data_IF_105684908974
#
_entry.id   IF_105684908974
#
_cell.length_a   1.000
_cell.length_b   1.000
_cell.length_c   1.000
_cell.angle_alpha   90.00
_cell.angle_beta   90.00
_cell.angle_gamma   90.00
#
_symmetry.space_group_name_H-M   'P 1'
#
loop_
_entity.id
_entity.type
_entity.pdbx_description
1 polymer ?
#
# COMPACT_ATOMS: atom_id res chain seq x y z
N UNK A 1 -30.39 40.64 7.22
CA UNK A 1 -29.92 39.81 7.96
C UNK A 1 -30.74 38.91 8.22
N UNK A 2 -30.81 37.75 8.31
CA UNK A 2 -30.77 36.42 8.91
C UNK A 2 -30.34 35.15 8.18
N UNK A 3 -29.08 34.72 9.19
CA UNK A 3 -28.23 33.42 8.64
C UNK A 3 -29.20 32.55 8.96
N UNK A 4 -29.27 31.15 8.27
CA UNK A 4 -30.05 29.99 8.95
C UNK A 4 -29.15 29.21 8.02
N UNK A 5 -28.48 28.62 9.17
CA UNK A 5 -27.68 27.40 9.21
C UNK A 5 -28.38 25.92 8.99
N UNK A 6 -28.60 25.24 8.37
CA UNK A 6 -28.98 23.97 8.33
C UNK A 6 -27.99 22.98 8.54
N UNK A 7 -28.15 22.10 9.50
CA UNK A 7 -27.66 20.52 10.69
C UNK A 7 -27.38 19.80 9.00
N UNK A 8 -26.16 19.40 8.87
CA UNK A 8 -25.69 17.91 8.86
C UNK A 8 -26.26 16.90 9.65
N UNK A 9 -26.80 16.15 9.52
CA UNK A 9 -27.13 14.72 9.88
C UNK A 9 -26.19 13.69 10.30
N UNK A 10 -25.25 13.77 11.19
CA UNK A 10 -24.47 12.45 11.46
C UNK A 10 -25.00 11.56 12.05
N UNK A 11 -25.21 10.74 11.14
CA UNK A 11 -25.95 9.38 11.59
C UNK A 11 -24.91 8.71 12.55
N UNK A 12 -24.80 8.34 13.55
CA UNK A 12 -24.30 7.52 14.24
C UNK A 12 -24.95 5.93 14.40
N UNK A 13 -24.31 5.19 14.14
CA UNK A 13 -24.92 3.83 13.45
C UNK A 13 -24.38 3.27 14.71
N UNK A 14 -25.73 2.48 15.32
CA UNK A 14 -25.85 1.93 16.79
C UNK A 14 -24.66 0.25 16.77
N UNK A 15 -23.60 0.76 18.21
CA UNK A 15 -23.26 -0.40 18.33
C UNK A 15 -24.38 -1.61 18.93
N UNK A 16 -24.31 -2.95 18.20
CA UNK A 16 -24.74 -3.80 19.40
C UNK A 16 -23.30 -4.40 19.81
N UNK A 17 -23.59 -4.15 20.84
CA UNK A 17 -22.48 -5.17 21.98
C UNK A 17 -23.36 -6.20 22.15
N UNK A 18 -22.67 -7.44 21.80
CA UNK A 18 -22.96 -9.36 21.84
C UNK A 18 -21.79 -9.72 22.37
N UNK A 19 -22.08 -10.54 23.34
CA UNK A 19 -21.63 -11.01 24.83
C UNK A 19 -20.38 -12.05 24.32
N UNK A 20 -19.60 -11.38 25.15
CA UNK A 20 -17.68 -11.43 24.93
C UNK A 20 -17.68 -13.80 25.48
N UNK A 21 -17.36 -14.28 24.90
CA UNK A 21 -16.94 -15.46 25.14
C UNK A 21 -14.89 -15.51 24.62
N UNK A 22 -13.97 -15.14 25.82
CA UNK A 22 -13.01 -14.96 26.01
C UNK A 22 -11.76 -16.11 25.25
N UNK A 23 -12.25 -16.49 23.54
CA UNK A 23 -11.65 -17.62 23.15
C UNK A 23 -11.78 -17.18 21.59
N UNK A 24 -12.62 -16.25 21.13
CA UNK A 24 -12.97 -15.99 19.57
C UNK A 24 -11.96 -14.80 19.55
N UNK A 25 -11.35 -14.67 18.33
CA UNK A 25 -10.64 -13.95 17.60
C UNK A 25 -12.21 -13.28 16.29
N UNK A 26 -12.34 -12.15 17.43
CA UNK A 26 -13.58 -11.68 16.75
C UNK A 26 -13.40 -11.40 14.87
N UNK A 27 -12.91 -12.27 14.11
CA UNK A 27 -12.94 -11.72 12.72
C UNK A 27 -13.55 -10.58 12.39
N UNK A 28 -13.88 -9.67 11.82
CA UNK A 28 -14.71 -8.92 10.89
C UNK A 28 -15.43 -9.31 10.17
N UNK A 29 -16.97 -9.27 9.91
CA UNK A 29 -17.20 -9.54 8.19
C UNK A 29 -16.18 -9.26 7.25
N UNK A 30 -16.18 -9.52 5.83
CA UNK A 30 -15.57 -9.12 5.18
C UNK A 30 -15.43 -7.09 4.39
N UNK A 31 -16.51 -7.27 4.48
CA UNK A 31 -17.50 -5.97 3.91
C UNK A 31 -17.11 -4.81 4.89
N UNK A 32 -17.31 -5.37 6.20
CA UNK A 32 -16.69 -4.59 7.69
C UNK A 32 -15.14 -4.20 7.31
N UNK A 33 -14.69 -4.97 7.32
CA UNK A 33 -13.06 -5.20 7.33
C UNK A 33 -12.39 -4.26 5.84
N UNK A 34 -13.24 -4.22 4.97
CA UNK A 34 -13.00 -3.55 3.22
C UNK A 34 -13.47 -2.23 4.01
N UNK A 35 -14.00 -1.69 4.91
CA UNK A 35 -14.43 -0.63 5.45
C UNK A 35 -13.59 0.06 6.51
N UNK A 36 -12.87 -0.89 7.50
CA UNK A 36 -11.89 -0.51 8.25
C UNK A 36 -10.42 -0.46 7.53
N UNK A 37 -10.05 -1.24 6.63
CA UNK A 37 -8.95 -0.75 5.28
C UNK A 37 -9.21 0.63 5.06
N UNK A 38 -10.20 0.78 4.44
CA UNK A 38 -10.34 2.53 3.50
C UNK A 38 -10.05 2.94 4.84
N UNK A 39 -10.88 3.09 5.69
CA UNK A 39 -10.34 4.39 7.06
C UNK A 39 -8.70 4.28 7.54
N UNK A 40 -8.30 2.91 7.41
CA UNK A 40 -7.17 3.37 7.87
C UNK A 40 -6.08 3.84 6.73
N UNK A 41 -6.32 3.21 5.86
CA UNK A 41 -5.85 4.04 4.80
C UNK A 41 -6.10 5.11 4.48
N UNK A 42 -6.89 6.08 4.89
CA UNK A 42 -7.32 7.11 4.99
C UNK A 42 -6.56 7.83 5.72
N UNK A 43 -6.34 7.50 7.13
CA UNK A 43 -5.81 8.03 8.23
C UNK A 43 -4.30 8.07 7.89
N UNK A 44 -3.75 6.98 7.40
CA UNK A 44 -2.40 6.97 7.21
C UNK A 44 -2.25 7.98 6.12
N UNK A 45 -3.06 8.48 4.76
CA UNK A 45 -2.62 9.85 4.07
C UNK A 45 -2.78 11.01 4.49
N UNK A 46 -3.38 10.71 5.73
CA UNK A 46 -3.43 12.26 6.31
C UNK A 46 -2.35 12.23 7.35
N UNK A 47 -1.94 11.40 7.73
CA UNK A 47 -1.25 11.52 9.02
C UNK A 47 0.56 11.55 8.73
N UNK A 48 0.25 11.42 6.74
CA UNK A 48 1.82 11.60 6.39
C UNK A 48 2.29 12.40 5.13
N UNK A 49 3.38 12.26 4.75
CA UNK A 49 4.22 13.23 3.92
C UNK A 49 4.98 12.80 3.10
N UNK A 50 5.66 13.47 1.65
CA UNK A 50 7.08 12.94 1.76
C UNK A 50 8.05 13.52 2.12
N UNK A 51 9.00 13.28 2.85
CA UNK A 51 9.86 14.25 3.01
C UNK A 51 10.51 14.90 1.58
N UNK A 52 11.38 15.73 1.80
CA UNK A 52 11.52 16.64 0.42
C UNK A 52 13.07 16.14 -0.53
N UNK A 53 13.57 15.94 0.77
CA UNK A 53 15.06 15.62 0.01
C UNK A 53 14.97 14.25 -1.12
N UNK A 54 14.40 13.25 -0.58
CA UNK A 54 14.33 11.84 -1.18
C UNK A 54 13.16 11.56 -1.21
N UNK A 55 11.96 11.85 -0.81
CA UNK A 55 10.74 11.60 -1.06
C UNK A 55 10.02 9.92 -0.54
N UNK A 56 10.78 9.81 0.87
CA UNK A 56 10.40 8.90 1.48
C UNK A 56 8.98 9.02 2.44
N UNK A 57 8.16 8.28 2.60
CA UNK A 57 6.71 8.79 3.70
C UNK A 57 7.56 8.81 4.79
N UNK A 58 7.14 9.55 5.56
CA UNK A 58 7.65 10.00 7.31
C UNK A 58 5.75 10.56 7.36
N UNK A 59 5.76 10.50 8.91
CA UNK A 59 4.44 10.64 9.75
C UNK A 59 4.85 12.00 10.56
N UNK A 60 4.03 13.03 10.01
CA UNK A 60 4.25 14.37 10.67
C UNK A 60 3.66 14.32 12.04
N UNK A 61 5.25 14.70 13.03
CA UNK A 61 5.75 15.23 14.38
C UNK A 61 4.72 16.57 14.72
N UNK A 62 3.86 16.32 15.47
CA UNK A 62 3.20 17.14 16.18
C UNK A 62 4.31 18.21 17.12
N UNK A 63 5.30 17.83 17.65
CA UNK A 63 6.30 18.70 18.08
C UNK A 63 7.70 19.00 17.42
N UNK A 64 7.05 18.89 15.96
CA UNK A 64 8.30 19.57 14.95
C UNK A 64 7.34 20.04 13.36
N UNK A 65 7.05 21.76 14.05
CA UNK A 65 6.37 22.52 13.16
C UNK A 65 6.99 22.38 11.55
N UNK A 66 7.99 22.18 11.76
CA UNK A 66 8.77 22.71 10.32
C UNK A 66 8.34 21.66 9.36
N UNK A 67 7.40 20.25 9.54
CA UNK A 67 6.60 19.54 8.61
C UNK A 67 5.36 19.86 8.18
N UNK A 68 5.10 20.41 8.98
CA UNK A 68 3.63 21.28 8.58
C UNK A 68 3.38 21.78 7.15
N UNK A 69 4.40 22.19 6.69
CA UNK A 69 4.19 22.91 5.15
C UNK A 69 4.37 22.04 4.17
N UNK A 70 4.38 21.14 4.61
CA UNK A 70 4.39 20.19 3.03
C UNK A 70 2.66 19.12 3.06
N UNK A 71 2.38 19.05 1.85
CA UNK A 71 1.20 18.58 1.91
C UNK A 71 1.37 17.01 2.26
N UNK A 72 -0.18 16.87 2.49
CA UNK A 72 -0.04 15.30 3.12
C UNK A 72 -0.61 14.38 2.01
N UNK A 73 -0.54 13.13 2.10
CA UNK A 73 -0.15 12.26 0.71
C UNK A 73 -1.76 12.09 0.44
N UNK A 74 -3.03 12.32 1.22
CA UNK A 74 -4.25 12.64 1.19
C UNK A 74 -4.48 13.71 0.03
N UNK A 75 -3.73 14.71 -0.36
CA UNK A 75 -3.99 15.79 -0.62
C UNK A 75 -3.47 15.47 -2.32
N UNK A 76 -2.49 15.09 -2.14
CA UNK A 76 -1.62 14.42 -3.32
C UNK A 76 -2.45 13.34 -4.24
N UNK A 77 -3.23 12.82 -3.34
CA UNK A 77 -3.50 11.26 -3.53
C UNK A 77 -4.70 11.22 -5.11
N UNK A 78 -5.20 10.07 -5.76
CA UNK A 78 -6.36 9.79 -6.12
C UNK A 78 -6.60 8.28 -5.98
N UNK A 79 -7.70 8.38 -5.20
CA UNK A 79 -8.84 6.49 -5.07
C UNK A 79 -8.75 6.36 -6.59
N UNK A 80 -8.70 5.09 -7.12
CA UNK A 80 -9.30 4.17 -7.84
C UNK A 80 -10.55 3.49 -7.50
N UNK A 81 -11.09 3.02 -8.91
CA UNK A 81 -12.17 2.35 -8.23
C UNK A 81 -11.40 0.53 -7.58
N UNK A 82 -11.00 0.27 -7.47
CA UNK A 82 -10.31 -0.72 -6.57
C UNK A 82 -9.89 -0.50 -5.13
N UNK A 83 -9.79 0.81 -4.84
CA UNK A 83 -9.66 1.36 -3.65
C UNK A 83 -8.53 1.32 -3.48
N UNK A 84 -7.21 1.36 -4.57
CA UNK A 84 -6.39 1.54 -4.48
C UNK A 84 -5.98 3.05 -4.28
N UNK A 85 -5.15 3.89 -4.04
CA UNK A 85 -4.43 5.03 -4.00
C UNK A 85 -3.07 5.11 -4.57
N UNK A 86 -3.45 6.39 -5.66
CA UNK A 86 -2.20 6.43 -6.39
C UNK A 86 -1.32 7.82 -5.95
N UNK A 87 -0.39 8.24 -5.19
CA UNK A 87 -0.05 9.33 -4.94
C UNK A 87 1.25 9.83 -4.90
N UNK A 88 1.10 10.59 -6.71
CA UNK A 88 2.70 11.46 -7.02
C UNK A 88 3.07 12.06 -6.01
N UNK A 89 4.52 12.46 -6.16
CA UNK A 89 5.23 13.30 -5.07
C UNK A 89 5.94 14.71 -6.46
N UNK A 90 5.37 15.86 -6.16
CA UNK A 90 5.54 16.87 -7.00
C UNK A 90 6.97 16.89 -7.35
N UNK A 91 7.60 17.05 -8.58
CA UNK A 91 8.73 17.94 -8.28
C UNK A 91 9.36 16.74 -9.16
N UNK A 92 9.14 15.39 -9.45
CA UNK A 92 10.18 14.42 -9.57
C UNK A 92 9.57 14.35 -11.32
N UNK A 93 11.36 14.09 -12.00
CA UNK A 93 10.74 14.33 -13.05
C UNK A 93 10.86 12.30 -13.60
N UNK A 94 9.70 12.51 -14.30
CA UNK A 94 9.60 10.87 -14.95
C UNK A 94 9.25 10.66 -16.42
N UNK A 95 9.44 10.62 -17.91
CA UNK A 95 8.99 11.12 -18.64
C UNK A 95 9.07 9.21 -19.75
N UNK A 96 9.51 8.28 -18.56
CA UNK A 96 9.88 6.97 -19.17
C UNK A 96 8.75 6.31 -19.82
N UNK A 97 8.89 5.04 -20.18
CA UNK A 97 7.52 4.15 -20.21
C UNK A 97 7.15 3.44 -19.07
N UNK A 98 5.93 3.41 -18.75
CA UNK A 98 4.71 2.60 -17.92
C UNK A 98 5.00 1.10 -18.28
N UNK A 99 4.98 0.78 -16.97
CA UNK A 99 4.78 -1.11 -16.77
C UNK A 99 2.88 -0.62 -17.36
N UNK A 100 2.54 -1.49 -18.03
CA UNK A 100 1.32 -1.61 -18.41
C UNK A 100 0.56 -3.76 -18.17
N UNK A 101 1.27 -4.02 -18.23
CA UNK A 101 1.13 -5.32 -18.57
C UNK A 101 2.22 -6.44 -17.61
N UNK A 102 2.12 -6.75 -16.45
CA UNK A 102 3.14 -7.41 -15.47
C UNK A 102 3.59 -8.66 -16.16
N UNK A 103 3.03 -9.22 -16.95
CA UNK A 103 3.11 -11.08 -17.44
C UNK A 103 4.70 -10.43 -18.85
N UNK A 104 4.30 -9.04 -19.56
CA UNK A 104 4.50 -8.50 -20.49
C UNK A 104 5.61 -7.54 -20.18
N UNK A 105 6.33 -7.02 -18.91
CA UNK A 105 6.91 -5.51 -19.22
C UNK A 105 7.77 -6.00 -17.41
N UNK A 106 9.16 -6.18 -17.61
CA UNK A 106 9.73 -6.05 -16.32
C UNK A 106 10.23 -4.99 -16.02
N UNK A 107 10.42 -4.68 -14.78
CA UNK A 107 10.79 -3.35 -13.83
C UNK A 107 11.83 -3.75 -13.14
N UNK A 108 12.87 -2.19 -12.81
CA UNK A 108 13.69 -1.97 -11.83
C UNK A 108 13.11 -0.91 -11.38
N UNK A 109 12.91 -1.20 -9.65
CA UNK A 109 12.43 -0.76 -8.48
C UNK A 109 13.35 -0.29 -7.35
N UNK A 110 13.53 0.79 -6.82
CA UNK A 110 13.85 0.60 -5.23
C UNK A 110 12.66 1.04 -4.78
N UNK A 111 12.72 0.60 -3.63
CA UNK A 111 11.26 0.97 -2.77
C UNK A 111 11.62 1.03 -1.02
N UNK A 112 10.75 1.61 -0.51
CA UNK A 112 10.65 1.20 0.89
C UNK A 112 9.25 0.83 0.99
N UNK A 113 8.77 0.21 1.58
CA UNK A 113 7.44 -0.55 1.64
C UNK A 113 7.00 -1.53 3.01
N UNK A 114 5.90 -0.60 3.64
CA UNK A 114 5.78 -1.10 5.08
C UNK A 114 3.84 -1.91 4.64
N UNK A 115 3.09 -2.57 5.29
CA UNK A 115 2.54 -3.40 5.93
C UNK A 115 1.68 -3.66 6.93
N UNK A 116 0.46 -3.44 6.99
CA UNK A 116 -0.46 -3.47 8.23
C UNK A 116 -1.57 -3.78 8.20
N UNK A 117 -2.06 -4.55 9.23
CA UNK A 117 -3.55 -4.93 9.45
C UNK A 117 -4.46 -3.62 10.32
N UNK A 118 -5.72 -3.33 9.57
CA UNK A 118 -6.95 -2.14 10.07
C UNK A 118 -7.28 -3.17 10.81
N UNK A 119 -7.41 -2.03 12.23
CA UNK A 119 -8.27 -2.38 13.46
C UNK A 119 -8.61 -1.24 13.40
N UNK A 120 -10.00 -1.62 13.96
CA UNK A 120 -10.89 -0.26 14.76
C UNK A 120 -10.96 -0.97 16.17
N UNK A 121 -10.17 -1.58 16.86
CA UNK A 121 -10.08 -2.05 17.85
C UNK A 121 -8.74 -1.69 18.36
N UNK A 122 -8.18 -0.12 19.11
CA UNK A 122 -7.12 0.17 18.82
C UNK A 122 -7.26 0.93 20.49
N UNK A 123 -6.14 1.28 21.13
CA UNK A 123 -5.90 1.63 22.05
C UNK A 123 -6.03 2.84 22.03
N UNK A 124 -6.54 3.82 23.15
CA UNK A 124 -6.65 5.46 22.72
C UNK A 124 -5.46 5.67 22.72
N UNK A 125 -5.30 6.49 21.71
CA UNK A 125 -4.30 7.30 20.75
C UNK A 125 -3.43 6.67 20.01
N UNK A 126 -3.72 5.36 19.64
CA UNK A 126 -3.40 4.19 18.55
C UNK A 126 -4.29 4.69 16.65
N UNK A 127 -3.51 4.77 15.69
CA UNK A 127 -4.05 4.61 14.87
C UNK A 127 -4.37 3.29 14.21
N UNK A 128 -5.38 3.30 13.34
CA UNK A 128 -6.19 2.58 12.77
C UNK A 128 -5.51 1.33 12.02
N UNK A 129 -3.97 2.31 11.32
CA UNK A 129 -3.15 1.28 10.16
C UNK A 129 -1.48 0.88 11.02
N UNK A 130 -1.67 1.21 12.93
CA UNK A 130 -0.72 0.73 13.54
C UNK A 130 -0.48 -0.79 13.98
N UNK A 131 -1.49 -1.97 13.27
CA UNK A 131 -1.72 -2.79 14.28
C UNK A 131 -0.46 -3.57 12.96
N UNK A 132 -0.26 -4.23 13.67
CA UNK A 132 1.36 -5.66 12.66
C UNK A 132 1.88 -4.15 11.32
N UNK A 133 2.25 -2.76 11.81
CA UNK A 133 2.48 -1.83 10.85
C UNK A 133 4.23 -2.85 11.03
N UNK A 134 4.65 -3.01 10.05
CA UNK A 134 6.07 -3.42 9.67
C UNK A 134 6.41 -3.17 8.20
N UNK A 135 7.66 -3.45 8.24
CA UNK A 135 8.76 -3.35 6.63
C UNK A 135 8.43 -4.59 6.12
N UNK A 136 7.46 -4.04 5.09
CA UNK A 136 7.06 -5.55 4.00
C UNK A 136 8.37 -6.18 3.69
N UNK A 137 9.05 -4.71 2.37
CA UNK A 137 10.01 -4.89 1.43
C UNK A 137 10.79 -3.91 1.90
N UNK A 138 11.81 -3.88 1.66
CA UNK A 138 13.01 -2.17 1.36
C UNK A 138 14.57 -2.75 0.57
N UNK A 139 14.72 -1.96 -0.46
CA UNK A 139 15.96 -1.79 -1.45
C UNK A 139 16.88 -1.04 -0.80
N UNK A 140 16.40 -0.04 -0.02
CA UNK A 140 17.30 0.93 1.15
C UNK A 140 17.58 0.84 2.33
N UNK A 141 17.19 -0.24 3.02
CA UNK A 141 17.57 -0.25 4.73
C UNK A 141 19.18 -1.44 4.79
N UNK A 142 19.45 -1.87 3.99
CA UNK A 142 20.88 -2.54 3.66
C UNK A 142 22.04 -2.38 2.18
N UNK A 143 21.46 -2.16 1.29
CA UNK A 143 22.37 -2.01 0.21
C UNK A 143 22.62 -1.17 -1.11
N UNK A 144 20.90 -0.61 -1.11
CA UNK A 144 20.57 0.82 -1.97
C UNK A 144 20.34 -0.22 -3.32
N UNK A 145 20.20 -1.41 -3.59
CA UNK A 145 20.49 -1.77 -4.86
C UNK A 145 19.02 -2.17 -5.17
N UNK A 146 18.36 -1.82 -6.22
CA UNK A 146 17.35 -1.78 -7.11
C UNK A 146 17.16 -2.86 -7.36
N UNK A 147 15.96 -3.78 -7.16
CA UNK A 147 14.97 -5.18 -7.51
C UNK A 147 14.34 -4.77 -9.19
N UNK A 148 14.93 -5.74 -9.55
CA UNK A 148 14.29 -6.30 -10.80
C UNK A 148 13.15 -7.25 -10.21
N UNK A 149 11.66 -7.12 -11.04
CA UNK A 149 10.85 -7.98 -10.67
C UNK A 149 10.17 -8.41 -9.40
N UNK A 150 10.44 -7.68 -8.58
CA UNK A 150 10.05 -7.92 -7.53
C UNK A 150 8.36 -8.87 -7.09
N UNK A 151 8.68 -10.38 -6.32
CA UNK A 151 7.36 -10.92 -6.71
C UNK A 151 6.01 -10.80 -6.80
N UNK A 152 5.93 -9.48 -5.57
CA UNK A 152 4.44 -8.99 -6.03
C UNK A 152 4.14 -8.50 -6.59
N UNK A 153 4.59 -8.67 -7.81
CA UNK A 153 4.84 -7.46 -9.37
C UNK A 153 4.85 -8.54 -10.16
N UNK A 154 5.61 -9.70 -10.47
CA UNK A 154 6.15 -10.76 -11.19
C UNK A 154 6.45 -11.98 -10.55
N UNK A 155 6.44 -13.05 -10.76
CA UNK A 155 7.27 -14.43 -10.75
C UNK A 155 7.09 -15.37 -11.78
N UNK A 156 7.96 -15.76 -12.48
CA UNK A 156 7.10 -16.80 -12.95
C UNK A 156 7.00 -18.33 -12.50
N UNK A 157 5.96 -18.86 -12.93
CA UNK A 157 5.43 -19.86 -12.57
C UNK A 157 6.21 -21.55 -12.76
N UNK A 158 6.67 -21.58 -12.11
CA UNK A 158 7.39 -23.33 -12.36
C UNK A 158 6.74 -24.31 -12.63
N UNK A 159 7.09 -25.10 -13.05
CA UNK A 159 6.28 -26.45 -13.29
C UNK A 159 5.39 -27.19 -11.98
N UNK A 160 6.69 -27.38 -10.72
CA UNK A 160 6.57 -27.19 -9.41
C UNK A 160 4.99 -27.12 -9.04
N UNK A 161 5.04 -25.62 -9.24
CA UNK A 161 4.42 -24.71 -8.71
C UNK A 161 2.51 -24.99 -9.50
N UNK A 162 3.06 -25.24 -10.40
CA UNK A 162 1.26 -25.75 -11.21
C UNK A 162 1.13 -26.78 -10.79
N UNK A 163 1.77 -27.82 -10.65
CA UNK A 163 2.10 -29.05 -9.93
C UNK A 163 0.85 -29.21 -8.15
N UNK A 164 1.23 -28.19 -8.09
CA UNK A 164 0.65 -27.87 -6.78
C UNK A 164 -0.50 -26.30 -6.73
N UNK A 165 -1.09 -26.56 -8.00
CA UNK A 165 -2.34 -25.49 -8.26
C UNK A 165 -1.81 -24.26 -8.11
N UNK A 166 -0.61 -23.73 -8.05
CA UNK A 166 0.14 -22.20 -7.57
C UNK A 166 0.47 -21.47 -9.02
N UNK A 167 -1.07 -20.30 -9.26
CA UNK A 167 -0.80 -19.58 -10.20
C UNK A 167 -0.56 -18.03 -9.85
N UNK A 168 -0.30 -17.15 -10.66
CA UNK A 168 0.07 -15.97 -10.83
C UNK A 168 -0.49 -14.96 -8.82
N UNK A 169 -1.96 -14.87 -9.23
CA UNK A 169 -2.83 -14.60 -8.38
C UNK A 169 -2.30 -14.70 -6.72
N UNK A 170 -1.52 -15.81 -6.33
CA UNK A 170 -1.47 -16.26 -5.31
C UNK A 170 -0.09 -15.72 -4.59
N UNK A 171 0.63 -14.64 -5.30
CA UNK A 171 1.46 -14.20 -5.44
C UNK A 171 1.84 -12.24 -5.67
N UNK A 172 1.23 -12.17 -6.96
CA UNK A 172 1.20 -10.86 -7.17
C UNK A 172 0.18 -9.93 -6.73
N UNK A 173 0.77 -8.72 -6.10
CA UNK A 173 -0.36 -8.07 -5.51
C UNK A 173 -1.23 -6.76 -6.69
N UNK A 174 -2.41 -7.27 -6.99
CA UNK A 174 -3.30 -6.82 -8.26
C UNK A 174 -3.16 -5.20 -7.94
N UNK A 175 -3.03 -5.01 -7.21
CA UNK A 175 -3.74 -3.36 -6.63
C UNK A 175 -2.28 -2.54 -6.51
N UNK A 176 -1.28 -3.18 -6.58
CA UNK A 176 0.07 -2.99 -7.12
C UNK A 176 0.00 -2.54 -8.72
N UNK A 177 -0.27 -3.87 -9.38
CA UNK A 177 -0.10 -3.98 -10.85
C UNK A 177 -1.07 -3.00 -11.57
N UNK A 178 -2.01 -3.01 -10.37
CA UNK A 178 -2.69 -1.62 -11.06
C UNK A 178 -2.14 -0.39 -11.10
N UNK A 179 -2.13 0.20 -9.92
CA UNK A 179 -1.27 1.33 -9.52
C UNK A 179 0.16 1.71 -10.17
N UNK A 180 0.64 1.10 -10.44
CA UNK A 180 2.03 1.43 -10.81
C UNK A 180 1.58 1.56 -12.56
N UNK A 181 1.16 1.52 -13.21
CA UNK A 181 0.98 1.96 -14.11
C UNK A 181 0.06 3.91 -14.78
N UNK A 182 0.19 4.05 -13.26
CA UNK A 182 -0.19 5.57 -13.15
C UNK A 182 1.50 6.24 -12.94
N UNK A 183 2.49 5.87 -12.67
CA UNK A 183 3.82 5.85 -13.03
C UNK A 183 5.27 5.65 -13.79
N UNK A 184 5.10 6.67 -14.92
CA UNK A 184 6.56 6.97 -15.93
C UNK A 184 7.71 6.16 -14.99
N UNK A 185 8.48 5.40 -16.11
CA UNK A 185 9.79 5.18 -15.29
C UNK A 185 10.73 6.70 -15.27
N UNK A 186 11.74 6.41 -14.49
CA UNK A 186 12.51 7.28 -14.15
C UNK A 186 13.82 7.78 -15.47
N UNK A 187 13.94 6.52 -15.81
CA UNK A 187 15.10 6.45 -16.69
C UNK A 187 16.38 6.29 -16.17
N UNK A 188 16.70 6.49 -14.34
CA UNK A 188 17.36 6.05 -13.99
C UNK A 188 18.09 4.84 -13.79
N UNK A 189 19.81 4.77 -13.83
CA UNK A 189 20.09 2.80 -13.50
C UNK A 189 19.96 2.74 -12.68
N UNK A 190 19.39 3.64 -11.51
CA UNK A 190 19.42 3.07 -9.92
C UNK A 190 20.43 2.72 -9.39
N UNK A 191 21.39 2.78 -9.91
CA UNK A 191 22.99 3.09 -8.75
C UNK A 191 23.13 4.58 -8.32
N UNK A 192 22.64 5.40 -8.09
CA UNK A 192 22.17 6.48 -7.54
C UNK A 192 21.50 6.32 -6.32
N UNK A 193 21.64 7.11 -4.97
CA UNK A 193 20.70 7.18 -4.10
C UNK A 193 19.20 7.91 -4.51
N UNK A 194 18.55 6.56 -4.63
CA UNK A 194 16.84 6.59 -4.36
C UNK A 194 16.21 8.10 -4.54
N UNK A 195 15.53 8.38 -5.44
CA UNK A 195 14.87 9.38 -5.61
C UNK A 195 12.93 9.45 -5.34
N UNK A 196 12.85 8.79 -4.63
CA UNK A 196 11.27 8.45 -4.86
C UNK A 196 10.11 9.01 -5.37
N UNK A 197 9.62 8.35 -6.08
CA UNK A 197 8.34 9.42 -7.15
C UNK A 197 6.94 9.17 -6.68
N UNK A 198 6.96 8.41 -5.62
CA UNK A 198 5.87 8.50 -5.13
C UNK A 198 4.64 7.38 -4.38
N UNK A 199 4.06 6.78 -4.27
CA UNK A 199 3.22 5.57 -3.52
C UNK A 199 1.86 5.34 -4.25
N UNK A 200 2.20 4.24 -3.66
CA UNK A 200 1.10 3.13 -3.95
C UNK A 200 0.01 2.48 -2.97
N UNK A 201 -1.05 2.57 -2.40
CA UNK A 201 -1.23 2.31 -1.16
C UNK A 201 -2.12 1.51 -1.53
N UNK A 202 -2.26 -0.18 -1.42
CA UNK A 202 -3.15 -1.07 -1.60
C UNK A 202 -3.87 -1.73 -0.23
N UNK A 203 -5.53 -1.47 -0.21
CA UNK A 203 -6.22 -2.10 0.27
C UNK A 203 -6.15 -3.87 0.54
N UNK A 204 -6.55 -4.39 1.37
CA UNK A 204 -6.35 -5.99 1.59
C UNK A 204 -6.87 -6.70 0.37
N UNK A 205 -8.11 -6.17 0.49
CA UNK A 205 -9.25 -6.76 -0.91
C UNK A 205 -8.13 -6.67 -2.43
N UNK A 206 -7.37 -5.31 -2.68
CA UNK A 206 -6.79 -5.35 -3.50
C UNK A 206 -5.44 -6.04 -3.34
N UNK A 207 -5.30 -6.97 -2.26
CA UNK A 207 -3.87 -7.40 -2.39
C UNK A 207 -4.43 -8.81 -2.47
N UNK A 208 -4.24 -9.32 -1.06
CA UNK A 208 -4.48 -11.05 -1.18
C UNK A 208 -6.28 -11.35 -0.04
N UNK A 209 -6.50 -9.90 0.35
CA UNK A 209 -7.79 -10.29 1.31
C UNK A 209 -7.33 -11.66 2.24
N UNK A 210 -8.39 -12.08 2.03
CA UNK A 210 -8.28 -13.67 2.69
C UNK A 210 -8.42 -14.68 2.06
N UNK A 211 -7.35 -14.62 0.70
CA UNK A 211 -7.13 -15.73 -0.31
C UNK A 211 -5.93 -16.37 0.37
N UNK A 212 -5.36 -17.72 -0.45
CA UNK A 212 -4.37 -17.89 0.17
C UNK A 212 -3.37 -17.71 -1.10
N UNK A 213 -2.56 -17.15 -0.43
CA UNK A 213 -0.83 -17.06 -0.90
C UNK A 213 0.46 -18.00 -0.58
N UNK A 214 1.13 -17.97 -1.95
CA UNK A 214 2.02 -18.73 -2.08
C UNK A 214 3.08 -18.27 -0.97
N UNK A 215 4.04 -19.07 0.01
CA UNK A 215 4.90 -18.86 0.40
C UNK A 215 5.60 -19.51 0.46
N UNK A 216 7.05 -19.58 0.72
CA UNK A 216 8.09 -20.51 1.19
C UNK A 216 7.61 -21.39 1.62
N UNK A 217 6.50 -21.67 2.45
CA UNK A 217 6.13 -23.13 2.99
C UNK A 217 4.81 -23.88 2.32
N UNK A 218 5.14 -23.38 1.11
CA UNK A 218 3.41 -23.44 0.65
C UNK A 218 2.37 -22.35 0.06
N UNK A 219 1.36 -23.17 -0.02
CA UNK A 219 0.17 -22.09 0.27
C UNK A 219 -0.83 -21.98 1.37
N UNK A 220 -0.91 -21.21 2.05
CA UNK A 220 -1.07 -20.39 3.49
C UNK A 220 -2.22 -18.84 2.79
N UNK A 221 -3.16 -19.43 3.79
CA UNK A 221 -4.48 -18.43 3.98
C UNK A 221 -4.03 -17.41 4.79
N UNK A 222 -3.43 -17.44 5.96
CA UNK A 222 -2.88 -16.50 7.43
C UNK A 222 -1.92 -15.46 7.03
N UNK A 223 -1.00 -15.87 5.83
CA UNK A 223 -0.04 -15.28 5.55
C UNK A 223 -0.88 -13.71 4.88
N UNK A 224 -0.28 -12.70 5.07
CA UNK A 224 -0.56 -11.28 4.52
C UNK A 224 -2.49 -11.43 4.85
N UNK A 225 -3.04 -12.21 5.46
CA UNK A 225 -4.34 -12.09 5.53
C UNK A 225 -5.18 -10.57 5.99
N UNK A 226 -5.79 -10.18 5.80
CA UNK A 226 -6.58 -8.70 5.85
C UNK A 226 -5.80 -7.80 5.68
N UNK A 227 -4.41 -7.83 5.02
CA UNK A 227 -3.15 -6.91 4.85
C UNK A 227 -3.24 -5.57 3.90
N UNK A 228 -3.08 -4.70 4.33
CA UNK A 228 -2.73 -3.40 3.50
C UNK A 228 -1.57 -3.08 3.54
N UNK A 229 -1.08 -2.35 1.93
CA UNK A 229 0.51 -2.33 1.79
C UNK A 229 0.47 -0.85 1.28
N UNK A 230 1.82 -0.18 1.58
CA UNK A 230 2.40 0.79 1.07
C UNK A 230 3.61 0.69 0.78
N UNK A 231 3.06 1.17 -0.71
CA UNK A 231 4.78 0.75 -1.82
C UNK A 231 5.18 2.34 -1.90
N UNK A 232 6.27 3.07 -1.34
CA UNK A 232 6.63 4.27 -1.65
C UNK A 232 8.38 3.76 -2.24
N UNK A 233 8.65 4.28 -3.22
CA UNK A 233 9.37 4.01 -4.48
C UNK A 233 9.87 4.95 -5.68
N UNK A 234 10.63 4.43 -6.20
CA UNK A 234 10.98 4.84 -7.70
C UNK A 234 11.03 3.58 -8.44
N UNK A 235 10.53 4.09 -9.86
CA UNK A 235 10.20 3.26 -10.84
C UNK A 235 11.81 3.17 -11.43
N UNK A 236 12.65 2.88 -11.91
CA UNK A 236 14.09 3.16 -12.39
C UNK A 236 14.01 2.93 -14.13
N UNK A 237 13.19 1.81 -14.74
CA UNK A 237 13.27 1.34 -15.59
C UNK A 237 12.14 0.12 -16.03
N UNK A 238 11.13 0.53 -17.11
CA UNK A 238 10.34 -0.46 -17.83
C UNK A 238 11.36 -0.77 -19.02
N UNK A 239 10.82 -2.21 -19.05
CA UNK A 239 11.53 -3.03 -20.49
C UNK A 239 10.78 -4.28 -20.85
N UNK A 240 10.49 -4.32 -22.26
CA UNK A 240 10.38 -5.72 -22.54
C UNK A 240 10.38 -7.02 -21.75
N UNK A 241 9.74 -8.11 -21.50
CA UNK A 241 10.34 -9.35 -20.56
C UNK A 241 10.37 -10.47 -21.73
N UNK A 242 11.89 -10.71 -22.36
CA UNK A 242 12.45 -12.05 -22.60
C UNK A 242 12.14 -13.23 -22.00
#
# INVERSE_FOLDING_TARGET
MMKKWGICLLVTGLFFGACKSDDDFNELPQDEQNQVDDLAILQYLEDHYFEPERGLIKKFDPENESDDNYPNLKSLGVKLGSGVWVVQRPGVTAEGPIANNNTQDSILISMHSFSFVASNDVNAGQRAYQLGYSVFESTINNQGTPKWDPSFYYRPITPEMEDNNVNLSHIVIEGFTEGIKHFPSTQTSGADLYNFQGAIIVPSRAAFGRDFVYTSSGMDNRSFRDRSFVFNFELHKVVPRN
#
